data_IF_214432117518
#
_entry.id   IF_214432117518
#
_cell.length_a   1.000
_cell.length_b   1.000
_cell.length_c   1.000
_cell.angle_alpha   90.00
_cell.angle_beta   90.00
_cell.angle_gamma   90.00
#
_symmetry.space_group_name_H-M   'P 1'
#
loop_
_entity.id
_entity.type
_entity.pdbx_description
1 polymer ?
#
# COMPACT_ATOMS: atom_id res chain seq x y z
N UNK A 1 -13.86 -10.37 -16.87
CA UNK A 1 -13.45 -9.37 -17.28
C UNK A 1 -13.05 -8.42 -16.31
N UNK A 2 -11.93 -7.62 -15.92
CA UNK A 2 -11.15 -7.14 -15.11
C UNK A 2 -12.60 -5.39 -15.24
N UNK A 3 -12.93 -5.17 -13.84
CA UNK A 3 -13.97 -4.25 -13.91
C UNK A 3 -13.46 -2.67 -14.41
N UNK A 4 -12.35 -2.20 -14.00
CA UNK A 4 -11.26 -1.57 -14.68
C UNK A 4 -11.28 -1.70 -16.66
N UNK A 5 -10.76 -2.52 -16.61
CA UNK A 5 -11.18 -2.62 -18.48
C UNK A 5 -12.46 -2.70 -18.94
N UNK A 6 -13.39 -3.38 -18.56
CA UNK A 6 -14.90 -3.22 -18.68
C UNK A 6 -15.58 -1.68 -18.60
N UNK A 7 -14.55 -1.00 -17.65
CA UNK A 7 -15.46 1.04 -17.67
C UNK A 7 -14.28 1.82 -18.32
N UNK A 8 -13.30 1.39 -18.82
CA UNK A 8 -12.42 2.30 -19.87
C UNK A 8 -12.78 2.19 -20.88
N UNK A 9 -13.29 0.72 -21.41
CA UNK A 9 -13.69 0.29 -22.64
C UNK A 9 -15.20 1.51 -22.97
N UNK A 10 -16.09 0.87 -21.88
CA UNK A 10 -17.28 1.87 -22.25
C UNK A 10 -17.25 3.70 -22.18
N UNK A 11 -16.42 4.07 -21.43
CA UNK A 11 -16.28 5.28 -21.48
C UNK A 11 -15.32 6.11 -22.85
N UNK A 12 -14.52 4.62 -23.06
CA UNK A 12 -13.82 5.32 -24.97
C UNK A 12 -14.89 5.59 -25.90
N UNK A 13 -15.76 3.94 -25.75
CA UNK A 13 -17.17 4.17 -26.63
C UNK A 13 -17.65 4.61 -26.77
N UNK A 14 -18.48 6.17 -25.49
CA UNK A 14 -18.74 6.75 -25.41
C UNK A 14 -18.48 8.30 -25.32
N UNK A 15 -17.16 8.34 -26.10
CA UNK A 15 -16.57 9.67 -26.06
C UNK A 15 -15.71 10.16 -24.73
N UNK A 16 -16.32 9.53 -23.40
CA UNK A 16 -16.31 10.31 -22.27
C UNK A 16 -14.85 10.32 -21.56
N UNK A 17 -14.11 11.21 -21.57
CA UNK A 17 -12.63 11.48 -21.41
C UNK A 17 -12.34 10.88 -19.71
N UNK A 18 -11.56 9.85 -19.75
CA UNK A 18 -11.24 9.14 -18.78
C UNK A 18 -9.98 8.57 -18.87
N UNK A 19 -8.59 8.94 -17.37
CA UNK A 19 -7.64 8.57 -17.33
C UNK A 19 -7.59 7.28 -15.77
N UNK A 20 -6.95 6.85 -16.09
CA UNK A 20 -7.07 5.31 -15.09
C UNK A 20 -5.67 5.39 -13.89
N UNK A 21 -5.26 5.66 -12.92
CA UNK A 21 -4.10 5.78 -12.35
C UNK A 21 -3.87 4.50 -11.47
N UNK A 22 -2.50 3.59 -11.64
CA UNK A 22 -2.24 2.86 -11.29
C UNK A 22 -1.09 3.21 -10.28
N UNK A 23 -0.94 3.19 -8.75
CA UNK A 23 0.35 3.28 -8.00
C UNK A 23 0.64 1.98 -8.07
N UNK A 24 2.20 2.10 -8.06
CA UNK A 24 2.71 0.41 -8.26
C UNK A 24 2.42 0.07 -6.51
N UNK A 25 2.59 -1.15 -6.15
CA UNK A 25 2.21 -1.63 -5.13
C UNK A 25 2.90 -3.16 -4.72
N UNK A 26 3.63 -3.82 -3.94
CA UNK A 26 3.86 -4.83 -3.31
C UNK A 26 2.59 -6.07 -2.93
N UNK A 27 2.21 -6.71 -3.74
CA UNK A 27 1.09 -7.44 -3.59
C UNK A 27 1.02 -7.98 -2.15
N UNK A 28 2.19 -8.40 -1.44
CA UNK A 28 1.67 -9.10 -0.33
C UNK A 28 1.10 -8.34 0.75
N UNK A 29 1.01 -6.96 0.72
CA UNK A 29 0.90 -6.10 1.90
C UNK A 29 -0.29 -5.29 1.83
N UNK A 30 -1.18 -4.64 2.61
CA UNK A 30 -1.60 -3.17 2.16
C UNK A 30 -0.47 -2.02 2.69
N UNK A 31 -0.62 -1.34 1.10
CA UNK A 31 0.12 -0.36 1.28
C UNK A 31 -0.23 1.26 0.96
N UNK A 32 -0.53 1.92 2.16
CA UNK A 32 -1.11 3.54 2.37
C UNK A 32 -0.40 4.32 1.48
N UNK A 33 0.82 4.19 1.46
CA UNK A 33 1.61 5.02 0.89
C UNK A 33 1.27 5.00 -0.19
N UNK A 34 1.12 3.94 -1.31
CA UNK A 34 0.32 4.06 -3.00
C UNK A 34 -0.96 4.77 -2.95
N UNK A 35 -2.01 4.61 -2.10
CA UNK A 35 -2.70 5.68 -2.17
C UNK A 35 -2.77 7.17 -1.98
N UNK A 36 -1.43 7.39 -0.83
CA UNK A 36 -1.65 8.55 -0.96
C UNK A 36 -1.20 9.35 -1.85
N UNK A 37 -0.18 8.42 -2.78
CA UNK A 37 0.83 9.07 -4.09
C UNK A 37 -0.45 9.25 -5.19
N UNK A 38 -1.53 8.06 -4.97
CA UNK A 38 -2.70 8.33 -5.82
C UNK A 38 -3.45 9.83 -5.66
N UNK A 39 -3.95 9.72 -4.62
CA UNK A 39 -4.35 10.89 -3.78
C UNK A 39 -3.90 12.14 -4.19
N UNK A 40 -2.61 12.26 -4.15
CA UNK A 40 -1.88 13.33 -4.49
C UNK A 40 -1.69 13.84 -5.92
N UNK A 41 -1.71 13.02 -7.29
CA UNK A 41 -1.97 13.12 -8.33
C UNK A 41 -3.22 13.20 -8.64
N UNK A 42 -3.99 12.73 -8.06
CA UNK A 42 -5.49 13.56 -8.08
C UNK A 42 -5.52 15.19 -8.13
N UNK A 43 -5.32 15.16 -6.36
CA UNK A 43 -5.19 16.47 -5.89
C UNK A 43 -4.15 17.74 -7.44
N UNK A 44 -3.42 17.10 -8.12
CA UNK A 44 -2.52 18.16 -8.52
C UNK A 44 -3.81 17.93 -10.28
N UNK A 45 -4.41 16.97 -10.47
CA UNK A 45 -4.97 16.47 -12.17
C UNK A 45 -6.67 17.69 -11.60
N UNK A 46 -6.94 17.64 -10.74
CA UNK A 46 -8.43 18.30 -10.19
C UNK A 46 -8.22 19.56 -9.55
N UNK A 47 -7.27 20.00 -9.35
CA UNK A 47 -6.71 21.47 -8.65
C UNK A 47 -7.50 20.76 -7.36
N UNK A 48 -7.24 19.85 -6.50
CA UNK A 48 -8.35 19.93 -4.92
C UNK A 48 -7.23 19.51 -3.84
N UNK A 49 -7.42 19.43 -2.45
CA UNK A 49 -6.56 19.92 -1.33
C UNK A 49 -6.89 18.65 -0.30
N UNK A 50 -7.59 17.67 -0.88
CA UNK A 50 -7.31 16.52 0.45
C UNK A 50 -6.54 16.07 0.86
N UNK A 51 -6.34 15.93 1.99
CA UNK A 51 -5.30 15.67 2.79
C UNK A 51 -5.04 14.12 2.52
N UNK A 52 -3.85 13.92 2.54
CA UNK A 52 -2.85 12.68 2.67
C UNK A 52 -2.48 11.95 4.09
N UNK A 53 -2.40 12.79 5.02
CA UNK A 53 -1.88 12.72 6.52
C UNK A 53 -2.50 11.19 7.40
N UNK A 54 -3.90 10.86 7.25
CA UNK A 54 -4.29 9.71 7.46
C UNK A 54 -3.64 8.79 7.19
N UNK A 55 -3.15 8.20 5.79
CA UNK A 55 -3.09 7.39 4.93
C UNK A 55 -1.53 7.12 5.27
N UNK A 56 -1.03 8.28 5.32
CA UNK A 56 0.79 7.98 5.85
C UNK A 56 0.99 7.90 7.67
N UNK A 57 0.17 8.13 8.01
CA UNK A 57 -0.22 7.18 9.53
C UNK A 57 -0.06 6.14 9.37
N UNK A 58 -1.04 5.61 9.01
CA UNK A 58 -1.29 3.96 8.56
C UNK A 58 -0.25 3.37 8.10
N UNK A 59 0.54 3.90 7.70
CA UNK A 59 1.68 3.09 6.47
C UNK A 59 2.65 3.26 7.62
N UNK A 60 2.87 4.02 8.72
CA UNK A 60 4.09 4.19 9.74
C UNK A 60 3.68 3.45 10.64
N UNK A 61 2.21 3.24 10.88
CA UNK A 61 1.91 1.92 12.18
C UNK A 61 1.64 0.99 11.44
N UNK A 62 1.39 0.73 10.42
CA UNK A 62 1.94 -0.80 10.08
C UNK A 62 3.49 -0.89 9.66
N UNK A 63 4.49 -0.03 9.37
CA UNK A 63 5.72 -0.45 9.48
C UNK A 63 6.53 -0.67 10.73
N UNK A 64 5.65 0.01 11.19
CA UNK A 64 6.23 -0.31 13.27
C UNK A 64 5.72 -1.02 13.61
N UNK A 65 4.37 -2.10 13.24
CA UNK A 65 4.13 -3.11 13.88
C UNK A 65 4.96 -4.34 12.90
N UNK A 66 5.27 -4.38 11.94
CA UNK A 66 6.09 -5.12 10.97
C UNK A 66 7.39 -5.73 11.80
N UNK A 67 7.98 -4.04 11.90
CA UNK A 67 9.30 -4.51 12.31
C UNK A 67 9.53 -4.85 14.08
N UNK A 68 8.36 -4.61 14.80
CA UNK A 68 8.53 -5.51 16.12
C UNK A 68 8.07 -6.79 15.87
N UNK A 69 7.24 -6.94 15.28
CA UNK A 69 6.91 -8.84 14.73
C UNK A 69 8.65 -9.20 14.49
N UNK A 70 8.94 -8.46 13.28
CA UNK A 70 10.58 -8.85 12.81
C UNK A 70 11.79 -9.21 14.38
N UNK A 71 11.47 -8.29 14.97
CA UNK A 71 12.50 -8.28 16.19
C UNK A 71 12.35 -9.55 17.12
N UNK A 72 10.70 -9.56 17.17
CA UNK A 72 10.10 -10.32 18.28
C UNK A 72 10.50 -12.09 17.70
N UNK A 73 10.40 -12.32 16.49
CA UNK A 73 10.80 -13.50 15.78
C UNK A 73 11.89 -13.53 16.13
N UNK A 74 13.53 -12.62 15.47
CA UNK A 74 14.60 -13.14 15.75
C UNK A 74 15.07 -13.17 17.19
N UNK A 75 14.69 -12.85 18.17
CA UNK A 75 14.94 -13.14 19.87
C UNK A 75 14.71 -14.16 19.96
N UNK A 76 13.02 -15.46 19.42
CA UNK A 76 12.94 -16.31 19.76
C UNK A 76 13.83 -17.02 19.02
N UNK A 77 14.20 -17.16 17.73
CA UNK A 77 15.16 -17.83 16.74
C UNK A 77 16.44 -18.14 17.98
N UNK A 78 17.16 -16.77 18.50
CA UNK A 78 18.07 -16.89 18.70
C UNK A 78 17.88 -17.78 20.23
N UNK A 79 17.43 -17.61 20.90
CA UNK A 79 16.51 -18.16 22.40
C UNK A 79 16.80 -20.02 21.91
N UNK A 80 15.95 -20.42 20.70
CA UNK A 80 15.69 -21.58 20.56
C UNK A 80 17.50 -22.23 20.15
N UNK A 81 17.98 -21.34 19.17
CA UNK A 81 19.26 -22.08 19.08
C UNK A 81 20.15 -21.78 20.03
N UNK A 82 20.18 -20.87 21.17
CA UNK A 82 21.19 -20.95 22.19
C UNK A 82 20.56 -22.52 23.44
N UNK A 83 19.28 -22.86 23.47
CA UNK A 83 18.74 -23.66 23.76
C UNK A 83 18.87 -25.01 23.56
N UNK A 84 19.17 -25.29 22.21
CA UNK A 84 19.70 -26.34 21.13
C UNK A 84 21.34 -26.91 21.47
N UNK A 85 22.19 -25.74 21.72
CA UNK A 85 23.34 -26.25 22.00
C UNK A 85 24.12 -26.45 23.16
N UNK A 86 22.67 -26.32 23.70
CA UNK A 86 23.36 -27.12 25.49
C UNK A 86 22.65 -28.28 26.17
N UNK A 87 21.91 -29.02 25.14
CA UNK A 87 21.49 -30.29 25.40
C UNK A 87 22.29 -31.53 24.09
#
# INVERSE_FOLDING_TARGET
MCPLASLITVFESEGIPALILLPFVEPSRPEPRAAAVAVRKINELLNLNIPVTELLEHAKIIEETESKLRELERKLQTEERGMRTYI
#
